data_IF_495984002664
#
_entry.id   IF_495984002664
#
_cell.length_a   1.000
_cell.length_b   1.000
_cell.length_c   1.000
_cell.angle_alpha   90.00
_cell.angle_beta   90.00
_cell.angle_gamma   90.00
#
_symmetry.space_group_name_H-M   'P 1'
#
loop_
_entity.id
_entity.type
_entity.pdbx_description
1 polymer ?
#
# COMPACT_ATOMS: atom_id res chain seq x y z
N UNK A 1 -9.38 39.82 7.13
CA UNK A 1 -9.41 38.58 6.79
C UNK A 1 -9.16 38.03 5.67
N UNK A 2 -7.97 37.10 5.03
CA UNK A 2 -7.60 36.72 3.68
C UNK A 2 -8.44 35.59 3.70
N UNK A 3 -8.65 35.49 2.34
CA UNK A 3 -9.65 34.00 2.09
C UNK A 3 -8.64 32.97 1.30
N UNK A 4 -8.60 31.95 2.83
CA UNK A 4 -7.99 30.15 2.66
C UNK A 4 -8.92 29.46 1.17
N UNK A 5 -8.26 30.25 0.11
CA UNK A 5 -8.78 29.25 -1.44
C UNK A 5 -7.15 28.48 -1.12
N UNK A 6 -8.03 27.26 -0.62
CA UNK A 6 -7.32 26.18 -0.59
C UNK A 6 -6.99 25.01 -1.86
N UNK A 7 -6.23 25.90 -2.95
CA UNK A 7 -6.05 25.38 -4.04
C UNK A 7 -4.48 25.15 -3.56
N UNK A 8 -5.06 23.30 -3.48
CA UNK A 8 -3.68 22.35 -3.53
C UNK A 8 -2.97 22.83 -5.06
N UNK A 9 -1.72 23.52 -4.99
CA UNK A 9 -1.13 23.37 -6.53
C UNK A 9 -1.55 22.41 -7.18
N UNK A 10 -1.70 22.19 -8.51
CA UNK A 10 -1.40 21.03 -9.21
C UNK A 10 -0.33 21.04 -9.80
N UNK A 11 0.41 20.50 -8.52
CA UNK A 11 1.60 20.76 -8.88
C UNK A 11 2.06 18.93 -9.20
N UNK A 12 2.30 18.36 -10.15
CA UNK A 12 2.64 16.81 -10.85
C UNK A 12 4.10 17.23 -9.97
N UNK A 13 3.72 15.88 -8.95
CA UNK A 13 5.27 15.55 -8.15
C UNK A 13 5.61 14.58 -9.55
N UNK A 14 6.78 14.55 -9.35
CA UNK A 14 7.90 13.88 -10.29
C UNK A 14 7.44 12.12 -9.88
N UNK A 15 7.74 11.68 -10.82
CA UNK A 15 7.57 10.08 -10.35
C UNK A 15 8.50 8.95 -9.89
N UNK A 16 8.55 9.15 -8.92
CA UNK A 16 9.47 8.39 -8.09
C UNK A 16 9.95 7.21 -9.15
N UNK A 17 11.80 7.26 -9.01
CA UNK A 17 12.54 7.06 -10.22
C UNK A 17 13.22 5.96 -8.93
N UNK A 18 13.57 4.67 -10.03
CA UNK A 18 14.91 4.00 -9.53
C UNK A 18 13.64 2.88 -8.89
N UNK A 19 12.52 2.96 -8.67
CA UNK A 19 11.55 1.79 -8.56
C UNK A 19 10.70 1.27 -9.88
N UNK A 20 10.83 0.96 -11.10
CA UNK A 20 11.06 0.30 -12.38
C UNK A 20 12.06 -0.45 -12.61
N UNK A 21 13.32 -0.21 -11.87
CA UNK A 21 14.26 -1.23 -12.01
C UNK A 21 14.25 -2.29 -10.97
N UNK A 22 13.70 -2.48 -10.32
CA UNK A 22 13.62 -2.93 -8.38
C UNK A 22 12.93 -4.13 -9.37
N UNK A 23 13.22 -5.53 -8.44
CA UNK A 23 11.94 -6.71 -8.69
C UNK A 23 11.00 -6.33 -7.76
N UNK A 24 9.95 -7.05 -8.94
CA UNK A 24 8.61 -7.03 -7.86
C UNK A 24 8.85 -8.28 -6.90
N UNK A 25 8.89 -7.99 -5.85
CA UNK A 25 8.78 -8.99 -4.46
C UNK A 25 7.48 -8.92 -3.89
N UNK A 26 7.45 -10.54 -2.75
CA UNK A 26 6.16 -10.43 -2.53
C UNK A 26 5.65 -9.40 -1.63
N UNK A 27 3.85 -9.42 -1.04
CA UNK A 27 3.82 -8.80 0.10
C UNK A 27 4.20 -8.28 1.29
N UNK A 28 4.63 -9.53 1.86
CA UNK A 28 5.62 -10.17 2.97
C UNK A 28 7.14 -9.41 3.00
N UNK A 29 7.91 -9.52 1.58
CA UNK A 29 8.86 -9.06 1.80
C UNK A 29 9.15 -7.61 1.59
N UNK A 30 7.63 -6.69 0.78
CA UNK A 30 7.94 -5.38 0.79
C UNK A 30 7.30 -4.55 1.71
N UNK A 31 6.56 -5.40 3.26
CA UNK A 31 6.28 -4.95 4.65
C UNK A 31 7.15 -5.05 5.55
N UNK A 32 8.23 -5.45 5.10
CA UNK A 32 9.75 -5.50 6.27
C UNK A 32 10.41 -4.64 6.50
N UNK A 33 10.75 -3.85 5.73
CA UNK A 33 11.07 -2.14 6.48
C UNK A 33 9.96 -1.42 6.94
N UNK A 34 8.29 -1.74 6.74
CA UNK A 34 7.77 -0.89 7.58
C UNK A 34 7.27 -1.35 8.66
N UNK A 35 7.87 -2.51 9.50
CA UNK A 35 7.52 -3.36 10.88
C UNK A 35 8.01 -2.05 12.22
N UNK A 36 9.25 -1.54 11.78
CA UNK A 36 9.29 -0.39 12.82
C UNK A 36 8.39 0.74 13.08
N UNK A 37 7.51 1.05 11.88
CA UNK A 37 6.51 1.96 12.12
C UNK A 37 4.81 1.37 12.37
N UNK A 38 4.78 -0.01 12.01
CA UNK A 38 3.65 -0.54 11.81
C UNK A 38 3.59 -2.21 12.01
N UNK A 39 3.98 -2.14 13.39
CA UNK A 39 4.22 -3.29 14.45
C UNK A 39 3.20 -4.38 13.74
N UNK A 40 2.18 -4.44 13.70
CA UNK A 40 1.42 -5.15 13.08
C UNK A 40 1.13 -5.70 11.80
N UNK A 41 1.60 -4.81 10.69
CA UNK A 41 1.73 -4.89 9.40
C UNK A 41 1.61 -6.40 9.08
N UNK A 42 2.81 -6.98 9.57
CA UNK A 42 2.98 -8.77 9.12
C UNK A 42 1.82 -9.45 9.68
N UNK A 43 1.15 -9.17 10.55
CA UNK A 43 -0.09 -9.67 11.07
C UNK A 43 -1.20 -9.38 10.20
N UNK A 44 -1.47 -8.19 9.52
CA UNK A 44 -2.22 -7.29 8.96
C UNK A 44 -2.36 -8.03 7.02
N UNK A 45 -0.74 -8.42 6.78
CA UNK A 45 -0.51 -8.96 5.30
C UNK A 45 -1.10 -10.68 5.45
N UNK A 46 -0.56 -11.19 6.42
CA UNK A 46 -1.25 -12.53 6.61
C UNK A 46 -3.22 -12.72 6.31
N UNK A 47 -3.72 -11.63 7.04
CA UNK A 47 -5.09 -11.39 7.42
C UNK A 47 -5.52 -11.73 6.16
N UNK A 48 -4.86 -10.41 5.41
CA UNK A 48 -5.66 -9.84 3.76
C UNK A 48 -5.68 -11.20 2.91
N UNK A 49 -4.25 -11.33 2.98
CA UNK A 49 -4.20 -12.37 2.18
C UNK A 49 -5.02 -13.61 2.15
N UNK A 50 -5.71 -14.13 3.43
CA UNK A 50 -6.32 -15.18 3.83
C UNK A 50 -7.91 -15.27 3.38
N UNK A 51 -8.29 -13.24 3.57
CA UNK A 51 -9.41 -13.16 3.21
C UNK A 51 -9.57 -13.10 1.47
N UNK A 52 -8.35 -13.23 0.82
CA UNK A 52 -8.49 -12.94 -0.81
C UNK A 52 -8.49 -14.53 -1.46
N UNK A 53 -9.33 -15.54 -1.32
CA UNK A 53 -9.33 -16.41 -2.16
C UNK A 53 -9.48 -16.60 -3.58
N UNK A 54 -10.49 -15.75 -3.95
CA UNK A 54 -10.54 -15.53 -4.92
C UNK A 54 -10.34 -14.04 -5.97
N UNK A 55 -9.55 -13.49 -6.33
CA UNK A 55 -8.91 -12.13 -6.16
C UNK A 55 -9.73 -12.09 -7.97
N UNK A 56 -9.84 -10.64 -8.38
CA UNK A 56 -10.13 -10.45 -9.50
C UNK A 56 -9.87 -10.64 -11.20
N UNK A 57 -9.74 -11.09 -12.05
CA UNK A 57 -9.25 -12.02 -13.27
C UNK A 57 -7.97 -11.10 -13.20
N UNK A 58 -7.45 -10.30 -13.32
CA UNK A 58 -6.61 -9.24 -13.53
C UNK A 58 -5.87 -9.54 -12.49
N UNK A 59 -5.59 -9.42 -11.27
CA UNK A 59 -4.96 -9.42 -10.04
C UNK A 59 -4.16 -10.87 -9.39
N UNK A 60 -2.63 -10.55 -9.89
CA UNK A 60 -2.15 -11.82 -8.11
C UNK A 60 -2.78 -11.49 -7.15
N UNK A 61 -3.11 -12.74 -6.30
CA UNK A 61 -3.42 -12.18 -4.47
C UNK A 61 -2.25 -11.53 -3.88
N UNK A 62 -1.45 -11.16 -4.33
CA UNK A 62 -0.64 -10.23 -3.64
C UNK A 62 -0.67 -8.63 -4.12
N UNK A 63 -1.19 -8.60 -5.00
CA UNK A 63 -2.07 -7.24 -5.83
C UNK A 63 -2.61 -7.17 -5.17
N UNK A 64 -3.93 -7.31 -5.05
CA UNK A 64 -5.25 -7.81 -4.38
C UNK A 64 -5.24 -7.52 -2.87
N UNK A 65 -4.29 -8.23 -2.03
CA UNK A 65 -3.78 -8.02 -0.64
C UNK A 65 -3.31 -6.76 -0.39
N UNK A 66 -2.61 -6.48 -1.45
CA UNK A 66 -1.60 -4.81 -0.96
C UNK A 66 -3.06 -3.63 -1.14
N UNK A 67 -3.69 -4.09 -1.91
CA UNK A 67 -4.43 -3.05 -2.26
C UNK A 67 -5.46 -3.01 -0.93
N UNK A 68 -6.08 -4.21 -0.44
CA UNK A 68 -7.04 -4.25 0.56
C UNK A 68 -5.82 -3.60 1.67
N UNK A 69 -4.61 -4.22 1.95
CA UNK A 69 -4.07 -4.00 3.14
C UNK A 69 -3.92 -2.19 3.41
N UNK A 70 -4.16 -1.56 2.19
CA UNK A 70 -4.34 -0.44 2.29
C UNK A 70 -5.18 0.33 2.77
N UNK A 71 -6.16 -0.19 2.75
CA UNK A 71 -7.74 0.44 3.44
C UNK A 71 -8.34 -0.56 4.17
N UNK A 72 -7.05 -1.03 4.67
CA UNK A 72 -7.26 -2.58 6.13
C UNK A 72 -7.51 -1.23 7.19
N UNK A 73 -8.68 -1.28 8.49
CA UNK A 73 -8.73 -0.47 9.22
C UNK A 73 -7.79 -1.36 10.57
N UNK A 74 -6.77 -0.76 10.60
CA UNK A 74 -5.80 -1.24 11.15
C UNK A 74 -5.67 -0.85 12.72
N UNK A 75 -6.21 -1.64 13.71
CA UNK A 75 -6.92 -0.76 15.35
C UNK A 75 -5.15 -1.27 15.99
N UNK A 76 -4.81 -0.02 16.04
CA UNK A 76 -3.33 0.23 17.12
C UNK A 76 -2.95 -0.58 18.27
#
# INVERSE_FOLDING_TARGET
MSPMNGVLPNRMLAPIEGYEDMPVVSLEESVKPLVGIAPKVKRNVFVVKQNRKNPADILTTDESASIMLYTYESVP
#
